data_IF_364604433732
#
_entry.id   IF_364604433732
#
_cell.length_a   1.000
_cell.length_b   1.000
_cell.length_c   1.000
_cell.angle_alpha   90.00
_cell.angle_beta   90.00
_cell.angle_gamma   90.00
#
_symmetry.space_group_name_H-M   'P 1'
#
loop_
_entity.id
_entity.type
_entity.pdbx_description
1 polymer ?
#
# COMPACT_ATOMS: atom_id res chain seq x y z
N UNK A 1 6.63 11.11 -5.95
CA UNK A 1 5.53 9.72 -6.50
C UNK A 1 4.48 10.13 -5.89
N UNK A 2 3.22 10.19 -6.83
CA UNK A 2 1.59 9.87 -6.33
C UNK A 2 0.86 8.94 -6.94
N UNK A 3 0.55 7.90 -5.96
CA UNK A 3 -0.47 6.89 -6.31
C UNK A 3 -1.42 7.82 -6.50
N UNK A 4 -2.43 7.68 -7.77
CA UNK A 4 -3.40 8.93 -7.74
C UNK A 4 -4.80 7.84 -8.34
N UNK A 5 -5.41 7.70 -7.61
CA UNK A 5 -6.43 6.61 -8.00
C UNK A 5 -7.49 7.53 -8.88
N UNK A 6 -7.86 7.35 -10.13
CA UNK A 6 -8.36 8.48 -11.27
C UNK A 6 -9.95 7.14 -11.62
N UNK A 7 -11.52 8.24 -10.96
CA UNK A 7 -12.41 7.87 -11.27
C UNK A 7 -13.25 6.85 -10.56
N UNK A 8 -14.67 6.82 -10.68
CA UNK A 8 -15.80 5.94 -10.21
C UNK A 8 -16.92 6.64 -9.96
N UNK A 9 -17.10 7.72 -9.95
CA UNK A 9 -18.32 8.47 -9.38
C UNK A 9 -19.67 8.05 -10.49
N UNK A 10 -20.68 7.70 -9.57
CA UNK A 10 -21.81 7.09 -9.95
C UNK A 10 -21.93 5.55 -10.82
N UNK A 11 -21.25 4.71 -10.90
CA UNK A 11 -20.74 3.11 -11.68
C UNK A 11 -21.66 2.23 -10.33
N UNK A 12 -22.45 1.61 -10.48
CA UNK A 12 -22.78 0.61 -9.33
C UNK A 12 -22.47 -0.79 -10.46
N UNK A 13 -21.48 -0.80 -9.74
CA UNK A 13 -21.07 -2.74 -10.20
C UNK A 13 -19.61 -2.84 -9.22
N UNK A 14 -20.07 -4.29 -8.93
CA UNK A 14 -18.45 -4.87 -8.11
C UNK A 14 -17.21 -4.14 -7.53
N UNK A 15 -17.25 -3.67 -6.51
CA UNK A 15 -15.96 -4.04 -5.69
C UNK A 15 -14.69 -3.12 -5.56
N UNK A 16 -14.62 -2.59 -6.91
CA UNK A 16 -13.13 -2.52 -7.48
C UNK A 16 -13.66 -1.24 -8.78
N UNK A 17 -13.91 -0.07 -8.95
CA UNK A 17 -14.52 0.78 -9.81
C UNK A 17 -13.76 1.88 -9.72
N UNK A 18 -12.95 2.04 -10.73
CA UNK A 18 -11.78 3.35 -10.67
C UNK A 18 -10.62 3.03 -11.46
N UNK A 19 -9.97 4.01 -12.36
CA UNK A 19 -8.18 3.67 -12.87
C UNK A 19 -7.35 3.64 -11.88
N UNK A 20 -6.32 3.24 -11.93
CA UNK A 20 -5.13 2.80 -11.34
C UNK A 20 -4.39 3.08 -12.18
N UNK A 21 -3.56 4.29 -12.19
CA UNK A 21 -2.73 4.99 -11.97
C UNK A 21 -0.93 4.07 -11.94
N UNK A 22 -0.61 3.10 -12.20
CA UNK A 22 -0.09 2.44 -12.07
C UNK A 22 1.68 2.82 -12.33
N UNK A 23 2.12 3.52 -11.20
CA UNK A 23 3.53 4.19 -11.01
C UNK A 23 4.23 3.39 -10.02
N UNK A 24 4.59 1.88 -11.31
CA UNK A 24 6.23 1.15 -10.59
C UNK A 24 6.63 1.89 -9.74
N UNK A 25 6.53 1.84 -8.57
CA UNK A 25 7.80 2.39 -7.26
C UNK A 25 9.42 1.41 -7.91
N UNK A 26 10.33 2.41 -8.30
CA UNK A 26 11.59 1.67 -9.15
C UNK A 26 12.36 1.52 -7.33
N UNK A 27 12.82 0.20 -7.31
CA UNK A 27 13.38 -0.59 -6.10
C UNK A 27 14.41 1.01 -5.23
N UNK A 28 14.86 1.47 -5.66
CA UNK A 28 15.55 2.87 -5.54
C UNK A 28 14.68 3.88 -4.99
N UNK A 29 13.73 3.64 -4.81
CA UNK A 29 12.28 4.44 -4.25
C UNK A 29 12.11 3.67 -2.80
N UNK A 30 12.08 2.89 -2.08
CA UNK A 30 11.89 1.64 -1.38
C UNK A 30 12.73 2.15 -0.65
N UNK A 31 11.94 2.27 0.68
CA UNK A 31 12.29 2.66 2.39
C UNK A 31 12.37 1.83 3.09
N UNK A 32 13.24 1.99 4.47
CA UNK A 32 13.44 1.06 5.23
C UNK A 32 13.20 2.09 6.83
N UNK A 33 12.90 1.13 7.87
CA UNK A 33 12.44 1.75 8.89
C UNK A 33 10.66 1.52 9.47
N UNK A 34 10.53 2.96 10.08
CA UNK A 34 8.85 3.06 10.48
C UNK A 34 8.42 4.65 9.78
N UNK A 35 7.43 4.32 9.05
CA UNK A 35 6.71 5.01 8.37
C UNK A 35 5.15 5.15 9.13
N UNK A 36 4.87 6.52 9.59
CA UNK A 36 3.55 6.48 10.31
C UNK A 36 2.54 6.94 8.80
N UNK A 37 1.37 6.76 9.13
CA UNK A 37 0.32 7.24 7.99
C UNK A 37 -1.08 7.01 8.52
N UNK A 38 -1.72 8.06 8.18
CA UNK A 38 -3.13 8.32 8.41
C UNK A 38 -4.29 7.97 7.54
N UNK A 39 -5.45 6.92 7.78
CA UNK A 39 -6.65 6.85 6.92
C UNK A 39 -7.91 7.67 7.27
N UNK A 40 -8.43 8.18 6.10
CA UNK A 40 -9.55 9.14 6.23
C UNK A 40 -11.32 7.92 6.63
N UNK A 41 -10.95 7.18 6.25
CA UNK A 41 -12.28 6.21 6.02
C UNK A 41 -12.39 4.95 6.86
N UNK A 42 -13.30 3.91 6.63
CA UNK A 42 -13.48 2.93 7.22
C UNK A 42 -13.30 1.65 6.18
N UNK A 43 -13.03 2.12 5.21
CA UNK A 43 -12.63 0.95 4.14
C UNK A 43 -11.55 1.44 3.23
N UNK A 44 -10.65 0.49 3.72
CA UNK A 44 -9.23 1.16 3.75
C UNK A 44 -8.58 -0.67 3.44
N UNK A 45 -7.32 -0.26 2.44
CA UNK A 45 -6.48 -1.57 2.21
C UNK A 45 -5.13 -0.89 2.15
N UNK A 46 -3.96 -1.37 2.62
CA UNK A 46 -2.89 -1.11 2.66
C UNK A 46 -1.78 -2.46 2.20
N UNK A 47 -1.40 -1.79 0.84
CA UNK A 47 -0.64 -3.06 0.09
C UNK A 47 0.76 -2.58 0.32
N UNK A 48 1.46 -3.18 0.78
CA UNK A 48 2.80 -3.63 0.89
C UNK A 48 3.79 -4.18 0.40
N UNK A 49 4.96 -3.57 -0.86
CA UNK A 49 5.61 -4.68 -1.81
C UNK A 49 7.39 -3.82 -1.28
N UNK A 50 7.86 -5.11 -0.90
CA UNK A 50 9.41 -5.14 -0.36
C UNK A 50 10.13 -6.22 -1.06
N UNK A 51 11.05 -6.37 -0.39
CA UNK A 51 12.20 -7.62 -0.56
C UNK A 51 12.18 -8.71 0.58
N UNK A 52 13.03 -9.68 0.09
CA UNK A 52 12.66 -10.82 1.33
C UNK A 52 12.90 -10.20 2.60
N UNK A 53 13.64 -9.68 2.89
CA UNK A 53 13.76 -9.10 4.89
C UNK A 53 12.66 -8.58 4.97
N UNK A 54 11.90 -7.49 4.06
CA UNK A 54 10.57 -6.84 4.60
C UNK A 54 9.75 -7.98 4.70
N UNK A 55 9.46 -9.41 3.84
CA UNK A 55 8.87 -10.09 4.03
C UNK A 55 8.30 -10.48 5.84
N UNK A 56 9.77 -10.98 6.09
CA UNK A 56 9.92 -11.46 7.44
C UNK A 56 10.07 -10.57 8.65
N UNK A 57 10.27 -9.35 8.54
CA UNK A 57 10.21 -8.50 9.14
C UNK A 57 9.26 -7.13 9.68
N UNK A 58 8.64 -6.92 8.46
CA UNK A 58 7.44 -6.18 8.28
C UNK A 58 6.00 -6.04 9.17
N UNK A 59 5.66 -5.11 9.98
CA UNK A 59 4.60 -5.10 10.84
C UNK A 59 3.92 -3.71 10.70
N UNK A 60 2.53 -4.22 10.33
CA UNK A 60 1.64 -3.11 10.48
C UNK A 60 0.95 -2.98 11.62
N UNK A 61 0.64 -1.94 13.04
CA UNK A 61 0.26 -1.79 14.11
C UNK A 61 1.08 -3.14 14.93
N UNK A 62 2.19 -3.48 15.14
CA UNK A 62 3.31 -4.21 15.76
C UNK A 62 2.42 -5.82 15.51
N UNK A 63 1.63 -6.37 14.23
CA UNK A 63 1.18 -7.36 14.09
C UNK A 63 1.91 -8.17 12.65
N UNK A 64 2.09 -8.90 12.70
CA UNK A 64 3.16 -9.17 11.20
C UNK A 64 2.04 -9.44 9.89
N UNK A 65 2.61 -9.18 9.05
CA UNK A 65 1.98 -9.53 7.67
C UNK A 65 1.77 -10.32 7.16
N UNK A 66 1.30 -11.51 6.15
CA UNK A 66 1.64 -12.57 5.29
C UNK A 66 1.90 -12.36 4.56
N UNK A 67 3.00 -12.26 3.34
CA UNK A 67 3.76 -12.18 2.39
C UNK A 67 3.60 -13.35 1.51
N UNK A 68 3.24 -12.94 0.15
CA UNK A 68 3.99 -13.86 -1.04
C UNK A 68 4.57 -13.35 -1.93
N UNK A 69 5.38 -14.12 -2.82
CA UNK A 69 6.32 -13.75 -3.68
C UNK A 69 5.41 -13.52 -5.09
N UNK A 70 6.20 -12.27 -5.69
CA UNK A 70 5.33 -11.63 -7.22
C UNK A 70 6.86 -11.27 -7.59
N UNK A 71 6.02 -11.57 -9.30
CA UNK A 71 7.35 -10.89 -10.02
C UNK A 71 6.70 -9.49 -9.84
N UNK A 72 7.87 -8.59 -10.06
CA UNK A 72 8.42 -7.22 -9.80
C UNK A 72 9.47 -6.32 -10.54
N UNK A 73 8.90 -5.48 -11.79
CA UNK A 73 10.35 -5.01 -12.79
C UNK A 73 11.18 -5.91 -12.90
N UNK A 74 11.07 -7.23 -13.27
CA UNK A 74 12.20 -8.48 -13.75
C UNK A 74 12.72 -8.87 -12.40
N UNK A 75 12.49 -8.59 -11.10
CA UNK A 75 12.98 -9.23 -10.00
C UNK A 75 11.73 -9.79 -9.16
N UNK A 76 11.85 -10.73 -8.14
CA UNK A 76 11.31 -11.18 -6.96
C UNK A 76 11.06 -10.25 -5.69
N UNK A 77 9.95 -9.64 -5.93
CA UNK A 77 8.95 -8.75 -4.89
C UNK A 77 8.27 -9.74 -4.00
N UNK A 78 8.06 -9.23 -2.68
CA UNK A 78 7.21 -10.10 -1.82
C UNK A 78 6.04 -8.81 -1.75
N UNK A 79 4.86 -9.03 -1.69
CA UNK A 79 3.51 -8.31 -1.31
C UNK A 79 2.90 -8.46 -0.40
N UNK A 80 2.32 -7.98 0.14
CA UNK A 80 1.35 -8.10 1.37
C UNK A 80 0.27 -7.53 1.56
N UNK A 81 -1.17 -7.53 1.92
CA UNK A 81 -2.49 -6.63 2.00
C UNK A 81 -2.80 -6.88 3.25
N UNK A 82 -3.51 -6.14 3.67
CA UNK A 82 -4.25 -5.76 5.24
C UNK A 82 -4.96 -4.46 4.90
N UNK A 83 -6.30 -4.69 5.61
CA UNK A 83 -7.57 -4.06 5.77
C UNK A 83 -7.19 -3.62 7.58
N UNK A 84 -7.20 -2.05 6.86
CA UNK A 84 -7.03 -0.58 8.28
C UNK A 84 -8.09 -0.50 8.49
N UNK A 85 -8.41 -0.08 10.05
CA UNK A 85 -10.01 0.85 9.98
C UNK A 85 -9.31 2.21 9.89
N UNK A 86 -10.19 3.58 10.31
CA UNK A 86 -10.14 4.88 10.20
C UNK A 86 -9.15 5.01 11.12
N UNK A 87 -7.71 5.76 11.03
CA UNK A 87 -6.95 6.30 12.11
C UNK A 87 -5.55 6.66 11.44
N UNK A 88 -4.56 6.46 12.87
CA UNK A 88 -3.28 6.47 12.57
C UNK A 88 -2.61 4.76 12.91
N UNK A 89 -1.58 4.86 11.61
CA UNK A 89 -1.46 3.75 11.75
C UNK A 89 0.34 3.28 11.71
N UNK A 90 0.95 2.70 11.90
CA UNK A 90 2.44 2.84 11.75
C UNK A 90 2.91 1.27 11.11
N UNK A 91 3.73 1.51 9.77
CA UNK A 91 4.26 0.26 9.09
C UNK A 91 5.67 0.30 9.66
N UNK A 92 6.57 -1.05 9.90
CA UNK A 92 7.74 -0.93 10.32
C UNK A 92 8.35 -1.67 9.52
N UNK A 93 9.49 -2.29 9.25
CA UNK A 93 10.17 -2.55 8.43
C UNK A 93 12.10 -3.18 8.71
N UNK A 94 12.23 -3.80 8.94
CA UNK A 94 14.00 -3.63 8.43
C UNK A 94 14.39 -3.95 7.08
N UNK A 95 13.44 -4.99 6.25
CA UNK A 95 13.98 -4.48 4.62
C UNK A 95 13.24 -3.32 3.86
N UNK A 96 14.04 -3.58 2.64
CA UNK A 96 13.21 -2.23 1.88
C UNK A 96 11.65 -2.86 1.39
N UNK A 97 10.81 -1.55 1.95
CA UNK A 97 10.06 -1.55 1.36
C UNK A 97 9.06 0.07 0.24
N UNK A 98 7.93 -0.33 -0.39
CA UNK A 98 7.13 0.30 -0.29
C UNK A 98 5.21 0.64 -0.10
N UNK A 99 4.97 1.03 0.38
CA UNK A 99 3.60 0.69 0.55
C UNK A 99 2.88 1.99 0.78
N UNK A 100 1.27 1.79 -0.18
CA UNK A 100 0.08 2.57 -0.50
C UNK A 100 -0.87 2.63 0.08
N UNK A 101 -1.99 2.81 0.34
CA UNK A 101 -3.32 3.32 1.22
C UNK A 101 -4.02 2.82 -0.12
N UNK A 102 -5.52 2.24 -0.49
CA UNK A 102 -6.37 2.76 -1.04
C UNK A 102 -7.98 2.38 -0.81
N UNK A 103 -8.89 3.22 -0.67
CA UNK A 103 -9.62 3.08 0.30
C UNK A 103 -10.99 4.04 -0.63
N UNK A 104 -12.11 3.76 0.12
CA UNK A 104 -13.31 4.57 -0.56
C UNK A 104 -13.71 5.97 0.49
N UNK A 105 -13.96 6.55 0.05
CA UNK A 105 -14.86 7.68 1.71
C UNK A 105 -16.00 8.59 0.49
N UNK A 106 -17.62 8.27 1.52
CA UNK A 106 -18.39 8.76 0.60
C UNK A 106 -18.63 8.48 -1.11
N UNK A 107 -18.53 7.08 -1.30
CA UNK A 107 -18.76 6.80 -2.77
C UNK A 107 -17.75 7.08 -3.42
N UNK A 108 -16.29 7.95 -3.06
CA UNK A 108 -15.26 7.90 -3.79
C UNK A 108 -13.93 7.58 -3.48
N UNK A 109 -13.46 7.41 -4.41
CA UNK A 109 -12.26 6.24 -4.46
C UNK A 109 -10.65 7.10 -4.67
N UNK A 110 -10.06 7.06 -3.03
CA UNK A 110 -8.95 7.23 -2.86
C UNK A 110 -7.74 6.48 -2.92
N UNK A 111 -6.39 7.13 -3.14
CA UNK A 111 -5.40 6.11 -3.23
C UNK A 111 -4.15 7.05 -2.70
N UNK A 112 -2.70 7.23 -1.92
CA UNK A 112 -1.94 7.39 -2.09
C UNK A 112 -0.61 6.65 -1.26
N UNK A 113 0.41 6.73 -1.83
CA UNK A 113 1.85 6.43 -1.39
C UNK A 113 2.34 7.07 -0.42
N UNK A 114 2.30 6.10 0.80
CA UNK A 114 3.10 7.16 2.41
C UNK A 114 4.42 6.44 2.50
N UNK A 115 5.22 5.62 1.86
CA UNK A 115 6.63 5.03 2.10
C UNK A 115 7.01 5.00 1.01
N UNK A 116 7.52 5.93 0.23
CA UNK A 116 8.72 5.82 -0.98
C UNK A 116 10.10 7.20 -0.35
N UNK A 117 11.02 6.75 -0.83
CA UNK A 117 12.30 8.19 -1.01
C UNK A 117 11.78 9.20 -1.94
N UNK A 118 11.78 10.28 -1.25
CA UNK A 118 11.49 11.63 -1.84
C UNK A 118 12.91 11.95 -2.46
#
# INVERSE_FOLDING_TARGET
LQVLRFGGYGSQGSGLTGSYLDLDVSWTQFVTGRTPFYVPSDNNHVTIIGDEEASTTTTLDYKYSLFAPMPYLGHVAYYAVASVDQGFHTLRSYGRYTAYVSGNLNNTSYGFLFAYNS
#
